data_IF_156194372282
#
_entry.id   IF_156194372282
#
_cell.length_a   1.000
_cell.length_b   1.000
_cell.length_c   1.000
_cell.angle_alpha   90.00
_cell.angle_beta   90.00
_cell.angle_gamma   90.00
#
_symmetry.space_group_name_H-M   'P 1'
#
loop_
_entity.id
_entity.type
_entity.pdbx_description
1 polymer ?
#
# COMPACT_ATOMS: atom_id res chain seq x y z
N UNK A 1 -38.28 -18.11 -4.50
CA UNK A 1 -36.78 -18.16 -4.08
C UNK A 1 -36.83 -17.42 -2.48
N UNK A 2 -37.04 -16.52 -2.09
CA UNK A 2 -37.33 -15.37 -0.91
C UNK A 2 -37.49 -16.36 0.31
N UNK A 3 -38.69 -16.93 0.32
CA UNK A 3 -39.19 -18.47 0.81
C UNK A 3 -37.89 -19.71 1.17
N UNK A 4 -36.88 -19.59 -0.09
CA UNK A 4 -36.03 -21.07 0.32
C UNK A 4 -35.03 -20.36 1.31
N UNK A 5 -34.70 -19.36 1.63
CA UNK A 5 -33.68 -19.04 2.77
C UNK A 5 -34.13 -18.11 3.53
N UNK A 6 -35.56 -18.41 3.89
CA UNK A 6 -36.11 -17.43 5.25
C UNK A 6 -36.21 -16.20 5.40
N UNK A 7 -35.99 -15.49 4.34
CA UNK A 7 -35.41 -14.01 4.15
C UNK A 7 -36.34 -13.02 4.97
N UNK A 8 -36.46 -12.08 5.68
CA UNK A 8 -37.54 -11.22 6.24
C UNK A 8 -37.45 -9.76 4.81
N UNK A 9 -36.37 -10.12 4.48
CA UNK A 9 -36.43 -8.69 3.42
C UNK A 9 -35.70 -9.18 2.07
N UNK A 10 -35.86 -8.51 0.83
CA UNK A 10 -35.57 -9.43 -0.41
C UNK A 10 -34.22 -8.29 -0.51
N UNK A 11 -33.20 -9.55 -1.13
CA UNK A 11 -31.74 -8.99 -1.32
C UNK A 11 -31.71 -9.06 -3.11
N UNK A 12 -30.50 -8.64 -3.34
CA UNK A 12 -30.17 -8.31 -4.92
C UNK A 12 -30.00 -10.16 -5.76
N UNK A 13 -28.97 -10.84 -4.27
CA UNK A 13 -28.87 -12.17 -4.70
C UNK A 13 -30.13 -12.47 -4.95
N UNK A 14 -30.93 -12.62 -4.03
CA UNK A 14 -32.56 -13.27 -4.15
C UNK A 14 -32.92 -12.85 -5.53
N UNK A 15 -32.89 -11.44 -6.30
CA UNK A 15 -33.83 -11.35 -6.86
C UNK A 15 -32.99 -11.87 -8.56
N UNK A 16 -31.56 -12.02 -8.20
CA UNK A 16 -30.83 -12.50 -9.41
C UNK A 16 -31.03 -14.06 -9.61
N UNK A 17 -30.91 -14.66 -8.40
CA UNK A 17 -31.71 -15.94 -8.35
C UNK A 17 -32.94 -16.52 -9.09
N UNK A 18 -33.56 -15.66 -8.69
CA UNK A 18 -35.13 -15.55 -8.87
C UNK A 18 -35.10 -15.11 -10.76
N UNK A 19 -34.97 -14.47 -11.15
CA UNK A 19 -33.99 -14.10 -12.39
C UNK A 19 -33.39 -15.62 -13.08
N UNK A 20 -33.32 -15.69 -13.03
CA UNK A 20 -32.62 -17.25 -13.29
C UNK A 20 -33.22 -18.64 -13.19
N UNK A 21 -34.60 -18.47 -12.59
CA UNK A 21 -35.42 -19.30 -12.47
C UNK A 21 -36.50 -19.11 -13.69
N UNK A 22 -36.51 -18.05 -14.60
CA UNK A 22 -37.31 -17.18 -15.39
C UNK A 22 -37.21 -18.09 -16.58
N UNK A 23 -37.91 -18.68 -17.27
CA UNK A 23 -37.80 -19.55 -18.19
C UNK A 23 -38.01 -18.47 -19.85
N UNK A 24 -36.93 -18.65 -20.87
CA UNK A 24 -36.66 -17.52 -21.76
C UNK A 24 -36.65 -15.86 -21.75
N UNK A 25 -36.35 -15.39 -20.58
CA UNK A 25 -35.68 -14.31 -20.15
C UNK A 25 -34.37 -13.59 -20.56
N UNK A 26 -34.29 -12.87 -21.46
CA UNK A 26 -32.89 -12.25 -22.46
C UNK A 26 -31.68 -12.21 -21.44
N UNK A 27 -32.03 -12.13 -19.70
CA UNK A 27 -31.10 -11.57 -18.88
C UNK A 27 -30.51 -13.57 -18.67
N UNK A 28 -31.67 -14.17 -18.58
CA UNK A 28 -30.98 -16.08 -17.80
C UNK A 28 -30.24 -16.30 -19.43
N UNK A 29 -30.95 -15.84 -20.52
CA UNK A 29 -29.99 -16.86 -21.68
C UNK A 29 -28.65 -16.20 -21.93
N UNK A 30 -27.94 -15.03 -21.51
CA UNK A 30 -27.11 -14.51 -21.31
C UNK A 30 -25.98 -14.92 -20.65
N UNK A 31 -26.82 -15.09 -18.90
CA UNK A 31 -25.71 -15.76 -18.01
C UNK A 31 -25.77 -17.18 -18.22
N UNK A 32 -26.70 -17.29 -18.77
CA UNK A 32 -26.14 -19.70 -18.96
C UNK A 32 -25.43 -19.42 -20.14
N UNK A 33 -25.28 -18.81 -21.28
CA UNK A 33 -24.59 -18.17 -22.33
C UNK A 33 -22.84 -17.68 -21.82
N UNK A 34 -22.74 -17.15 -20.52
CA UNK A 34 -21.25 -16.79 -20.06
C UNK A 34 -20.88 -18.15 -18.84
N UNK A 35 -21.63 -19.06 -19.24
CA UNK A 35 -21.46 -20.48 -18.05
C UNK A 35 -22.23 -20.47 -16.48
N UNK A 36 -23.08 -19.82 -16.26
CA UNK A 36 -23.25 -19.14 -14.93
C UNK A 36 -24.79 -20.26 -14.92
N UNK A 37 -25.07 -21.10 -14.00
CA UNK A 37 -26.14 -21.98 -13.78
C UNK A 37 -26.37 -21.76 -12.01
N UNK A 38 -28.27 -22.12 -11.68
CA UNK A 38 -28.47 -21.77 -10.73
C UNK A 38 -27.76 -22.52 -9.79
N UNK A 39 -27.48 -24.18 -9.97
CA UNK A 39 -26.92 -24.59 -8.53
C UNK A 39 -25.36 -23.80 -8.30
N UNK A 40 -24.99 -23.42 -9.21
CA UNK A 40 -23.35 -22.93 -8.71
C UNK A 40 -23.96 -21.17 -7.95
N UNK A 41 -24.62 -20.80 -8.78
CA UNK A 41 -25.27 -19.51 -7.95
C UNK A 41 -25.81 -19.25 -6.67
N UNK A 42 -26.17 -20.29 -6.92
CA UNK A 42 -26.86 -20.95 -5.20
C UNK A 42 -26.25 -21.32 -4.32
N UNK A 43 -25.13 -22.07 -4.98
CA UNK A 43 -23.86 -22.31 -3.78
C UNK A 43 -23.15 -21.22 -3.70
N UNK A 44 -22.99 -20.71 -4.40
CA UNK A 44 -22.04 -19.30 -4.40
C UNK A 44 -22.91 -18.41 -3.52
N UNK A 45 -24.41 -17.95 -3.82
CA UNK A 45 -24.93 -17.25 -2.42
C UNK A 45 -25.09 -17.76 -0.85
N UNK A 46 -24.87 -19.14 -0.86
CA UNK A 46 -25.23 -19.68 0.57
C UNK A 46 -23.84 -19.57 0.97
N UNK A 47 -22.86 -19.39 0.29
CA UNK A 47 -21.65 -19.29 0.75
C UNK A 47 -21.03 -18.09 0.84
N UNK A 48 -21.52 -16.91 0.35
CA UNK A 48 -21.39 -15.58 0.73
C UNK A 48 -22.19 -15.19 2.11
N UNK A 49 -23.41 -15.65 2.36
CA UNK A 49 -24.18 -15.49 3.29
C UNK A 49 -23.80 -16.51 4.79
N UNK A 50 -22.59 -17.66 4.56
CA UNK A 50 -22.23 -18.01 5.58
C UNK A 50 -23.46 -18.47 6.59
N UNK A 51 -24.53 -19.06 5.98
CA UNK A 51 -25.57 -19.18 6.27
C UNK A 51 -26.54 -18.53 7.13
N UNK A 52 -26.47 -17.07 6.88
CA UNK A 52 -27.13 -16.17 7.10
C UNK A 52 -28.64 -15.63 6.86
N UNK A 53 -29.72 -15.65 7.65
CA UNK A 53 -30.90 -15.04 7.37
C UNK A 53 -30.82 -13.56 6.87
N UNK A 54 -31.39 -13.03 6.01
CA UNK A 54 -31.78 -11.67 5.34
C UNK A 54 -32.72 -10.79 6.43
N UNK A 55 -32.31 -10.26 7.70
CA UNK A 55 -33.36 -9.98 8.51
C UNK A 55 -33.24 -7.93 8.59
N UNK A 56 -32.18 -7.58 7.70
CA UNK A 56 -32.61 -6.19 7.53
C UNK A 56 -32.14 -5.82 6.12
N UNK A 57 -32.41 -4.68 5.88
CA UNK A 57 -32.42 -3.92 4.73
C UNK A 57 -31.03 -3.67 4.22
N UNK A 58 -29.53 -3.41 5.10
CA UNK A 58 -28.89 -3.50 5.15
C UNK A 58 -27.64 -4.57 4.98
N UNK A 59 -28.21 -5.91 4.82
CA UNK A 59 -27.48 -7.21 5.26
C UNK A 59 -26.56 -7.25 4.22
N UNK A 60 -26.47 -6.85 3.12
CA UNK A 60 -25.45 -6.88 1.93
C UNK A 60 -24.41 -6.34 2.29
N UNK A 61 -24.16 -5.07 2.68
CA UNK A 61 -23.14 -4.12 3.47
C UNK A 61 -22.53 -5.36 4.32
N UNK A 62 -23.15 -6.09 4.94
CA UNK A 62 -22.22 -7.00 6.15
C UNK A 62 -21.63 -8.16 5.47
N UNK A 63 -22.03 -8.60 4.21
CA UNK A 63 -21.46 -9.56 4.16
C UNK A 63 -19.85 -9.36 3.06
N UNK A 64 -19.25 -10.24 3.78
CA UNK A 64 -18.06 -9.93 3.84
C UNK A 64 -16.92 -8.80 4.88
N UNK A 65 -17.19 -8.41 5.89
CA UNK A 65 -16.89 -7.15 6.44
C UNK A 65 -15.64 -7.37 6.65
N UNK A 66 -14.64 -8.52 6.85
CA UNK A 66 -13.48 -8.13 7.04
C UNK A 66 -12.31 -7.79 5.76
N UNK A 67 -13.22 -8.16 4.24
CA UNK A 67 -12.20 -7.97 3.08
C UNK A 67 -12.88 -6.41 2.60
N UNK A 68 -14.15 -5.47 3.10
CA UNK A 68 -14.68 -4.56 3.19
C UNK A 68 -13.61 -3.72 3.92
N UNK A 69 -13.50 -4.28 4.94
CA UNK A 69 -12.74 -3.06 6.56
C UNK A 69 -11.38 -3.13 7.13
N UNK A 70 -10.94 -4.31 6.37
CA UNK A 70 -9.93 -4.46 6.97
C UNK A 70 -8.87 -5.08 5.42
N UNK A 71 -7.85 -5.10 5.69
CA UNK A 71 -6.60 -5.91 5.37
C UNK A 71 -5.77 -6.58 5.87
N UNK A 72 -5.64 -8.01 4.65
CA UNK A 72 -4.86 -9.34 5.38
C UNK A 72 -3.39 -8.83 5.51
N UNK A 73 -2.55 -8.42 6.27
CA UNK A 73 -1.17 -8.66 5.96
C UNK A 73 -0.50 -9.49 5.85
N UNK A 74 -0.97 -10.80 6.54
CA UNK A 74 -0.74 -12.52 5.61
C UNK A 74 -0.50 -12.30 4.10
N UNK A 75 -1.93 -11.99 3.55
CA UNK A 75 -2.02 -11.69 1.97
C UNK A 75 -1.27 -10.81 1.23
N UNK A 76 -0.96 -9.80 1.90
CA UNK A 76 -0.17 -8.75 1.80
C UNK A 76 1.19 -9.39 1.34
N UNK A 77 1.92 -9.74 2.85
CA UNK A 77 2.96 -10.44 2.55
C UNK A 77 4.00 -11.34 1.28
N UNK A 78 2.14 -12.25 1.28
CA UNK A 78 2.26 -13.43 0.43
C UNK A 78 2.43 -12.82 -1.37
N UNK A 79 1.33 -11.70 -1.29
CA UNK A 79 1.93 -11.15 -3.05
C UNK A 79 2.62 -9.95 -3.11
N UNK A 80 3.78 -9.87 -2.20
CA UNK A 80 5.22 -9.20 -2.11
C UNK A 80 5.07 -7.97 -2.47
N UNK A 81 3.46 -7.07 -1.65
CA UNK A 81 3.61 -6.13 -1.66
C UNK A 81 3.89 -5.08 -0.28
N UNK A 82 4.60 -5.78 0.64
CA UNK A 82 4.87 -5.52 1.76
C UNK A 82 6.46 -5.23 1.61
N UNK A 83 6.76 -4.31 2.65
CA UNK A 83 7.88 -3.83 2.32
C UNK A 83 8.94 -4.43 3.58
N UNK A 84 10.59 -4.76 3.05
CA UNK A 84 11.25 -5.99 4.29
C UNK A 84 10.68 -4.63 5.50
N UNK A 85 11.28 -5.59 6.62
CA UNK A 85 10.92 -4.67 7.94
C UNK A 85 12.75 -5.29 8.54
N UNK A 86 12.85 -4.51 8.74
CA UNK A 86 13.93 -4.34 9.64
C UNK A 86 14.33 -3.92 10.96
N UNK A 87 15.41 -4.33 11.99
CA UNK A 87 14.78 -4.61 13.23
C UNK A 87 13.93 -4.68 13.96
N UNK A 88 13.34 -4.39 15.13
CA UNK A 88 12.27 -4.24 15.85
C UNK A 88 12.15 -5.90 16.10
N UNK A 89 13.00 -7.02 16.54
CA UNK A 89 13.18 -8.52 16.72
C UNK A 89 12.89 -8.83 18.49
N UNK A 90 13.15 -7.58 18.88
CA UNK A 90 13.13 -8.13 20.35
C UNK A 90 11.24 -7.47 20.99
N UNK A 91 10.71 -6.24 19.78
CA UNK A 91 9.50 -5.95 19.89
C UNK A 91 8.38 -7.11 19.23
N UNK A 92 8.49 -7.61 18.52
CA UNK A 92 7.99 -8.37 17.65
C UNK A 92 8.01 -9.77 18.61
N UNK A 93 9.06 -10.66 19.19
CA UNK A 93 9.29 -11.45 19.97
C UNK A 93 8.28 -11.42 21.56
N UNK A 94 8.26 -9.62 21.62
CA UNK A 94 7.10 -9.46 22.94
C UNK A 94 5.78 -9.43 22.32
N UNK A 95 5.91 -9.35 21.60
CA UNK A 95 4.11 -9.55 20.17
C UNK A 95 4.02 -11.10 20.44
N UNK A 96 5.28 -11.84 20.27
CA UNK A 96 4.44 -13.68 20.01
C UNK A 96 4.22 -13.99 21.31
N UNK A 97 5.19 -13.36 22.42
CA UNK A 97 5.31 -14.01 23.44
C UNK A 97 4.29 -13.81 24.51
N UNK A 98 3.40 -12.58 24.40
CA UNK A 98 2.04 -12.33 24.59
C UNK A 98 1.08 -13.17 23.86
N UNK A 99 0.73 -13.22 22.28
CA UNK A 99 -0.19 -13.68 22.27
C UNK A 99 -0.45 -15.17 22.57
N UNK A 100 1.14 -15.49 22.86
CA UNK A 100 1.14 -17.11 23.40
C UNK A 100 0.60 -17.50 24.54
N UNK A 101 0.39 -15.97 25.90
CA UNK A 101 -0.18 -16.34 27.00
C UNK A 101 -1.63 -16.91 27.15
N UNK A 102 -2.12 -17.34 28.33
CA UNK A 102 -3.52 -17.55 28.47
C UNK A 102 -4.18 -16.69 29.12
N UNK A 103 -3.65 -15.60 29.81
CA UNK A 103 -3.95 -14.46 30.41
C UNK A 103 -3.35 -12.97 29.70
N UNK A 104 -4.02 -11.88 29.84
CA UNK A 104 -3.14 -10.74 28.96
C UNK A 104 -2.55 -10.86 27.73
N UNK A 105 -3.46 -11.64 26.86
CA UNK A 105 -2.76 -12.23 25.61
C UNK A 105 -3.18 -11.31 24.44
N UNK A 106 -3.62 -9.92 24.76
CA UNK A 106 -4.16 -9.03 23.74
C UNK A 106 -2.17 -7.84 24.00
N UNK A 107 -1.26 -7.96 23.15
CA UNK A 107 -0.75 -6.54 23.25
C UNK A 107 -1.05 -5.40 22.89
N UNK A 108 -0.43 -4.30 23.51
CA UNK A 108 -0.32 -3.19 22.82
C UNK A 108 0.83 -2.29 22.90
N UNK A 109 0.61 -2.10 21.48
CA UNK A 109 2.13 -1.12 20.84
C UNK A 109 2.22 0.29 21.57
N UNK A 110 2.83 0.42 22.32
CA UNK A 110 2.63 2.31 23.06
C UNK A 110 4.27 2.93 22.23
N UNK A 111 3.65 3.89 22.04
CA UNK A 111 4.59 4.85 21.49
C UNK A 111 4.76 5.56 20.45
N UNK A 112 5.61 6.94 20.53
CA UNK A 112 5.40 8.01 19.30
C UNK A 112 4.81 7.93 18.27
N UNK A 113 4.29 8.81 17.37
CA UNK A 113 4.14 9.14 15.97
C UNK A 113 5.34 8.26 15.30
N UNK A 114 5.18 7.70 14.03
CA UNK A 114 6.44 7.44 13.10
C UNK A 114 7.34 6.75 14.12
N UNK A 115 7.49 6.09 15.10
CA UNK A 115 8.41 5.32 15.29
C UNK A 115 8.42 3.35 14.82
N UNK A 116 7.11 3.26 14.34
CA UNK A 116 7.01 2.12 13.45
C UNK A 116 6.62 0.73 14.13
N UNK A 117 5.50 1.30 14.77
CA UNK A 117 4.39 0.45 15.60
C UNK A 117 3.84 -0.49 14.35
N UNK A 118 3.35 0.39 13.31
CA UNK A 118 2.91 -0.84 12.71
C UNK A 118 3.76 -1.58 11.91
N UNK A 119 5.34 -1.22 11.94
CA UNK A 119 6.14 -2.03 11.28
C UNK A 119 6.00 -3.46 11.96
N UNK A 120 6.08 -3.55 13.07
CA UNK A 120 5.69 -4.33 14.24
C UNK A 120 5.30 -5.79 13.50
N UNK A 121 3.86 -5.24 13.63
CA UNK A 121 2.84 -6.30 13.08
C UNK A 121 2.89 -6.55 11.99
N UNK A 122 3.34 -5.96 10.74
CA UNK A 122 3.56 -6.31 9.49
C UNK A 122 5.10 -7.18 9.48
N UNK A 123 6.37 -7.48 10.36
CA UNK A 123 6.97 -8.26 10.49
C UNK A 123 6.59 -9.45 11.36
N UNK A 124 5.62 -9.47 12.30
CA UNK A 124 5.22 -10.47 12.49
C UNK A 124 4.09 -11.60 11.73
N UNK A 125 3.85 -10.64 10.77
CA UNK A 125 2.92 -11.37 9.39
C UNK A 125 4.02 -11.75 8.32
N UNK A 126 5.04 -11.13 8.30
CA UNK A 126 6.25 -11.81 7.53
C UNK A 126 6.75 -13.08 8.35
N UNK A 127 6.67 -13.02 9.65
CA UNK A 127 7.45 -14.28 10.25
C UNK A 127 6.39 -15.48 10.18
N UNK A 128 4.89 -14.89 10.60
CA UNK A 128 4.17 -16.16 10.02
C UNK A 128 3.81 -16.55 8.70
N UNK A 129 4.44 -16.10 7.62
CA UNK A 129 4.07 -16.35 6.27
C UNK A 129 5.34 -17.26 6.38
N UNK A 130 6.78 -17.39 6.69
CA UNK A 130 7.62 -17.55 6.57
C UNK A 130 7.71 -19.10 8.31
N UNK A 131 6.66 -19.19 8.69
CA UNK A 131 6.52 -20.47 9.42
C UNK A 131 8.07 -19.95 11.13
N UNK A 132 7.94 -19.09 11.25
CA UNK A 132 9.10 -18.66 12.37
C UNK A 132 8.36 -17.92 13.42
N UNK A 133 7.55 -18.80 13.35
CA UNK A 133 6.16 -18.64 14.87
C UNK A 133 6.29 -19.88 15.73
N UNK A 134 5.77 -19.71 16.81
CA UNK A 134 5.34 -21.08 17.33
C UNK A 134 4.24 -21.35 16.62
N UNK A 135 3.89 -22.81 17.01
CA UNK A 135 3.05 -23.88 16.63
C UNK A 135 1.64 -23.02 16.62
N UNK A 136 1.49 -22.36 17.46
CA UNK A 136 -0.13 -21.95 17.72
C UNK A 136 -0.14 -20.55 17.23
N UNK A 137 0.62 -19.92 16.34
CA UNK A 137 0.63 -18.79 15.33
C UNK A 137 0.80 -19.02 14.18
N UNK A 138 1.30 -20.37 13.48
CA UNK A 138 1.59 -20.64 12.64
C UNK A 138 0.40 -20.53 11.37
N UNK A 139 -0.75 -20.68 11.42
CA UNK A 139 -1.77 -20.77 11.14
C UNK A 139 -2.90 -19.71 10.98
N UNK A 140 -2.38 -18.28 11.74
CA UNK A 140 -3.27 -17.29 12.56
C UNK A 140 -3.05 -16.58 10.91
N UNK A 141 -3.96 -15.53 10.89
CA UNK A 141 -3.86 -14.97 10.10
C UNK A 141 -4.52 -13.45 10.56
N UNK A 142 -3.83 -11.82 10.39
CA UNK A 142 -3.44 -10.76 10.97
C UNK A 142 -4.41 -9.95 10.21
N UNK A 143 -5.77 -9.53 10.58
CA UNK A 143 -6.08 -8.11 9.61
C UNK A 143 -6.20 -6.99 10.62
N UNK A 144 -5.61 -6.24 9.72
CA UNK A 144 -5.41 -4.41 9.59
C UNK A 144 -6.81 -4.29 9.62
N UNK A 145 -7.53 -3.60 10.80
CA UNK A 145 -8.55 -2.72 10.58
C UNK A 145 -8.68 -1.10 10.02
N UNK A 146 -9.35 -0.95 8.80
CA UNK A 146 -9.61 0.53 8.38
C UNK A 146 -10.61 1.24 8.91
N UNK A 147 -10.24 1.79 9.71
CA UNK A 147 -11.11 2.77 10.72
C UNK A 147 -11.74 3.86 9.51
N UNK A 148 -10.84 4.32 8.15
CA UNK A 148 -11.47 4.80 7.51
C UNK A 148 -12.51 4.51 6.95
N UNK A 149 -12.47 3.16 5.99
CA UNK A 149 -13.00 2.54 5.51
C UNK A 149 -14.52 2.15 6.53
N UNK A 150 -14.46 1.94 7.54
CA UNK A 150 -15.56 1.81 8.66
C UNK A 150 -16.26 3.25 8.69
N UNK A 151 -15.66 4.22 8.71
CA UNK A 151 -16.52 5.99 8.97
C UNK A 151 -16.88 6.48 7.49
N UNK A 152 -16.14 6.19 6.44
CA UNK A 152 -16.49 6.46 5.01
C UNK A 152 -18.38 6.53 4.51
N UNK A 153 -18.85 7.31 4.71
CA UNK A 153 -20.25 7.33 3.97
C UNK A 153 -20.99 6.95 5.37
N UNK A 154 -20.49 6.47 6.15
CA UNK A 154 -21.32 6.29 7.47
C UNK A 154 -22.06 7.65 7.85
N UNK A 155 -23.15 8.21 7.49
CA UNK A 155 -24.24 9.29 7.75
C UNK A 155 -24.57 9.53 9.47
N UNK A 156 -24.67 8.11 10.02
CA UNK A 156 -24.88 7.79 11.64
C UNK A 156 -23.97 6.97 11.92
N UNK A 157 -24.08 7.25 13.56
CA UNK A 157 -23.31 6.37 14.66
C UNK A 157 -23.76 4.79 14.57
N UNK A 158 -24.92 5.03 13.99
CA UNK A 158 -25.50 2.96 14.57
C UNK A 158 -24.94 2.61 13.14
N UNK A 159 -25.14 3.19 11.49
CA UNK A 159 -23.94 2.33 10.79
C UNK A 159 -22.71 2.19 10.98
N UNK A 160 -21.40 2.77 11.70
CA UNK A 160 -20.37 2.39 12.00
C UNK A 160 -20.15 0.75 12.88
N UNK A 161 -21.18 1.19 14.00
CA UNK A 161 -21.37 0.35 15.00
C UNK A 161 -22.05 -1.07 14.33
N UNK A 162 -22.70 -1.12 13.36
CA UNK A 162 -23.07 -2.39 12.63
C UNK A 162 -22.20 -3.24 11.81
N UNK A 163 -21.31 -2.07 10.91
CA UNK A 163 -20.32 -2.74 10.11
C UNK A 163 -19.24 -2.98 11.16
N UNK A 164 -18.96 -2.38 12.61
CA UNK A 164 -17.51 -2.99 13.06
C UNK A 164 -18.59 -4.54 13.67
N UNK A 165 -19.53 -4.53 14.16
CA UNK A 165 -20.42 -5.53 14.86
C UNK A 165 -20.39 -6.65 13.40
N UNK A 166 -20.51 -6.67 11.85
CA UNK A 166 -19.97 -7.24 10.79
C UNK A 166 -18.50 -8.02 10.83
N UNK A 167 -17.88 -6.68 11.58
CA UNK A 167 -16.19 -7.33 11.51
C UNK A 167 -15.70 -8.31 12.36
N UNK A 168 -16.45 -8.12 13.50
CA UNK A 168 -16.27 -8.35 14.38
C UNK A 168 -16.91 -10.16 14.78
N UNK A 169 -18.36 -10.15 14.22
CA UNK A 169 -18.61 -11.42 14.13
C UNK A 169 -17.76 -13.06 12.71
N UNK A 170 -17.30 -11.86 12.01
CA UNK A 170 -16.44 -12.70 11.23
C UNK A 170 -15.48 -13.12 11.98
N UNK A 171 -14.43 -12.29 12.70
CA UNK A 171 -14.04 -12.79 13.58
C UNK A 171 -14.11 -13.53 14.51
N UNK A 172 -14.67 -14.05 15.26
CA UNK A 172 -15.58 -14.55 16.19
C UNK A 172 -15.69 -15.95 15.61
N UNK A 173 -16.38 -16.21 14.03
CA UNK A 173 -16.79 -17.18 13.41
C UNK A 173 -14.91 -17.93 12.94
N UNK A 174 -14.08 -17.38 13.21
CA UNK A 174 -12.53 -17.71 12.85
C UNK A 174 -12.31 -18.53 13.90
N UNK A 175 -12.76 -18.78 14.87
CA UNK A 175 -12.30 -19.76 15.58
C UNK A 175 -11.00 -19.20 16.40
N UNK A 176 -10.70 -17.82 16.46
CA UNK A 176 -9.62 -17.44 16.82
C UNK A 176 -7.97 -17.08 15.50
N UNK A 177 -8.62 -18.03 15.05
CA UNK A 177 -7.40 -17.73 13.03
C UNK A 177 -6.92 -16.76 13.38
N UNK A 178 -7.97 -15.57 13.30
CA UNK A 178 -7.76 -14.50 13.27
C UNK A 178 -7.33 -12.98 13.97
N UNK A 179 -6.34 -12.53 13.90
CA UNK A 179 -6.03 -11.57 14.85
C UNK A 179 -6.08 -10.31 14.56
N UNK A 180 -7.23 -9.49 15.25
CA UNK A 180 -7.08 -7.95 15.00
C UNK A 180 -5.96 -7.17 15.06
N UNK A 181 -5.62 -6.44 14.39
CA UNK A 181 -4.62 -5.29 14.41
C UNK A 181 -5.36 -3.99 14.24
N UNK A 182 -5.64 -3.17 15.42
CA UNK A 182 -6.16 -1.29 15.32
C UNK A 182 -5.32 -0.86 15.87
N UNK A 183 -5.42 -0.31 14.66
CA UNK A 183 -4.37 1.14 14.80
C UNK A 183 -4.95 1.85 15.61
N UNK A 184 -4.25 3.20 16.10
CA UNK A 184 -5.02 4.10 16.61
C UNK A 184 -6.45 3.95 17.87
N UNK A 185 -6.14 2.49 18.88
CA UNK A 185 -7.05 1.82 19.47
C UNK A 185 -7.66 2.60 20.35
N UNK A 186 -7.35 3.61 20.80
CA UNK A 186 -8.33 4.64 21.68
C UNK A 186 -9.67 5.30 21.07
N UNK A 187 -9.23 5.37 19.85
CA UNK A 187 -10.04 6.19 19.07
C UNK A 187 -11.49 5.61 19.08
N UNK A 188 -11.55 4.05 19.52
CA UNK A 188 -12.36 2.72 18.98
C UNK A 188 -12.81 2.58 21.19
N UNK A 189 -12.06 2.68 22.01
CA UNK A 189 -12.36 2.40 23.52
C UNK A 189 -12.73 3.58 24.16
N UNK A 190 -12.18 4.63 23.50
CA UNK A 190 -12.18 6.01 24.83
C UNK A 190 -13.05 6.95 24.22
N UNK A 191 -13.20 7.24 22.74
CA UNK A 191 -13.99 8.43 22.49
C UNK A 191 -15.50 8.71 23.18
N UNK A 192 -16.32 7.61 23.97
CA UNK A 192 -17.35 7.90 24.01
C UNK A 192 -17.67 9.22 25.29
N UNK A 193 -16.91 9.89 25.69
CA UNK A 193 -16.54 10.95 26.64
C UNK A 193 -17.11 12.14 25.97
N UNK A 194 -17.15 12.32 24.43
CA UNK A 194 -16.62 13.74 23.75
C UNK A 194 -18.73 13.57 22.86
N UNK A 195 -19.00 14.53 23.13
CA UNK A 195 -20.58 14.66 21.86
C UNK A 195 -19.63 14.61 20.55
N UNK A 196 -20.38 13.04 19.99
CA UNK A 196 -20.25 13.16 18.35
C UNK A 196 -19.26 11.92 17.86
N UNK A 197 -18.59 11.22 19.37
CA UNK A 197 -17.48 10.37 19.13
C UNK A 197 -17.98 8.71 18.85
N UNK A 198 -17.14 8.08 18.09
CA UNK A 198 -17.52 6.78 17.99
C UNK A 198 -17.30 5.73 19.34
N UNK A 199 -17.70 5.79 20.31
CA UNK A 199 -17.33 4.55 21.17
C UNK A 199 -17.96 3.09 20.87
N UNK A 200 -16.93 2.27 20.64
CA UNK A 200 -17.26 0.94 20.37
C UNK A 200 -16.43 -0.15 21.20
N UNK A 201 -16.26 0.45 22.40
CA UNK A 201 -15.36 -0.13 23.38
C UNK A 201 -16.42 -0.89 24.02
N UNK A 202 -17.98 -0.45 23.90
CA UNK A 202 -18.82 -1.31 24.64
C UNK A 202 -19.28 -2.77 23.74
N UNK A 203 -18.73 -2.64 22.23
CA UNK A 203 -18.20 -3.72 21.43
C UNK A 203 -17.55 -5.00 21.69
N UNK A 204 -16.40 -4.15 21.66
CA UNK A 204 -14.92 -5.21 22.31
C UNK A 204 -14.89 -5.45 23.55
N UNK A 205 -15.63 -4.86 24.40
CA UNK A 205 -14.69 -5.44 25.65
C UNK A 205 -15.40 -6.41 26.22
N UNK A 206 -16.82 -6.97 25.76
CA UNK A 206 -16.96 -8.26 25.98
C UNK A 206 -16.26 -9.47 25.27
N UNK A 207 -16.25 -8.95 24.46
CA UNK A 207 -15.35 -10.11 23.32
C UNK A 207 -14.09 -10.04 24.01
N UNK A 208 -13.24 -9.53 23.97
CA UNK A 208 -12.16 -9.11 24.79
C UNK A 208 -11.98 -10.16 26.18
N UNK A 209 -12.85 -9.59 26.60
CA UNK A 209 -13.79 -10.38 28.48
C UNK A 209 -13.39 -12.12 28.00
N UNK A 210 -14.27 -12.49 27.43
CA UNK A 210 -14.33 -13.81 27.08
C UNK A 210 -13.21 -14.80 26.00
N UNK A 211 -12.52 -13.86 25.85
CA UNK A 211 -10.96 -14.66 25.03
C UNK A 211 -11.78 -14.94 23.36
N UNK A 212 -13.18 -13.86 22.98
CA UNK A 212 -13.65 -14.09 21.68
C UNK A 212 -12.53 -13.21 20.74
N UNK A 213 -11.95 -12.63 21.29
CA UNK A 213 -11.54 -12.25 20.40
C UNK A 213 -9.50 -11.35 20.71
N UNK A 214 -8.95 -12.03 19.70
CA UNK A 214 -7.40 -11.68 20.10
C UNK A 214 -6.72 -10.14 19.05
N UNK A 215 -6.46 -9.72 19.46
CA UNK A 215 -6.34 -8.16 19.31
C UNK A 215 -4.78 -7.21 19.54
N UNK A 216 -4.21 -6.87 18.42
CA UNK A 216 -2.94 -6.57 18.61
C UNK A 216 -3.56 -4.45 18.67
N UNK A 217 -3.23 -3.92 19.61
CA UNK A 217 -3.18 -2.43 19.78
C UNK A 217 -2.52 -1.63 19.29
N UNK A 218 -2.11 -0.96 18.72
CA UNK A 218 -1.47 0.65 18.66
C UNK A 218 -1.99 1.48 19.13
N UNK A 219 -0.93 2.39 19.88
CA UNK A 219 -1.42 4.07 20.85
C UNK A 219 -0.13 4.64 21.02
N UNK A 220 -0.61 5.92 21.38
CA UNK A 220 0.61 6.72 22.10
C UNK A 220 0.53 6.56 23.55
N UNK A 221 1.88 6.64 24.09
CA UNK A 221 1.84 6.70 25.71
C UNK A 221 0.50 7.46 26.65
N UNK A 222 0.00 9.20 25.76
CA UNK A 222 -0.43 9.70 27.05
C UNK A 222 -1.92 9.27 26.31
N UNK A 223 -2.53 8.55 25.05
CA UNK A 223 -3.84 8.12 24.95
C UNK A 223 -3.83 6.58 25.42
N UNK A 224 -3.05 5.86 25.33
CA UNK A 224 -3.10 4.80 26.53
C UNK A 224 -3.16 5.00 27.90
N UNK A 225 -2.87 6.26 28.48
CA UNK A 225 -3.33 6.55 29.89
C UNK A 225 -4.40 7.32 30.15
N UNK A 226 -4.90 7.73 29.30
CA UNK A 226 -6.07 8.49 29.14
C UNK A 226 -6.94 8.13 28.70
N UNK A 227 -6.82 6.48 28.51
CA UNK A 227 -8.37 6.05 27.69
C UNK A 227 -8.20 4.18 27.99
N UNK A 228 -7.37 3.84 27.90
CA UNK A 228 -7.05 2.16 28.30
C UNK A 228 -6.33 1.95 29.80
N UNK A 229 -5.18 2.52 30.12
CA UNK A 229 -5.00 2.34 31.84
C UNK A 229 -6.32 2.55 32.68
N UNK A 230 -6.97 3.45 32.58
CA UNK A 230 -8.17 3.91 33.55
C UNK A 230 -9.28 3.02 33.31
N UNK A 231 -9.52 2.22 32.52
CA UNK A 231 -10.24 1.09 31.97
C UNK A 231 -9.98 -0.47 32.39
N UNK A 232 -10.46 -0.37 33.91
CA UNK A 232 -9.88 -2.12 34.75
C UNK A 232 -10.08 -3.28 34.21
N UNK A 233 -11.05 -3.35 32.69
CA UNK A 233 -11.57 -4.11 32.12
C UNK A 233 -10.63 -4.42 31.01
N UNK A 234 -10.16 -3.32 30.22
CA UNK A 234 -9.13 -3.30 29.12
C UNK A 234 -7.95 -3.65 29.87
N UNK A 235 -7.44 -2.91 30.83
CA UNK A 235 -6.01 -3.13 31.61
C UNK A 235 -5.49 -4.41 32.21
N UNK A 236 -6.91 -5.22 32.51
CA UNK A 236 -6.67 -7.08 32.89
C UNK A 236 -7.01 -7.30 31.12
N UNK A 237 -7.05 -7.01 29.82
CA UNK A 237 -6.64 -7.85 28.73
C UNK A 237 -5.33 -7.58 27.85
N UNK A 238 -5.27 -6.39 28.33
CA UNK A 238 -4.03 -6.22 27.75
C UNK A 238 -2.22 -6.15 28.47
N UNK A 239 -1.96 -5.89 27.10
CA UNK A 239 -0.41 -6.39 27.77
C UNK A 239 0.22 -5.47 27.18
N UNK A 240 0.91 -4.52 27.45
CA UNK A 240 2.27 -3.15 26.77
C UNK A 240 3.31 -3.60 26.44
N UNK A 241 3.49 -3.31 25.22
CA UNK A 241 4.94 -3.10 24.48
C UNK A 241 5.06 -1.93 24.26
N UNK A 242 6.38 -1.92 24.75
CA UNK A 242 6.90 -0.18 24.64
C UNK A 242 7.46 0.04 23.11
N UNK A 243 7.37 0.87 22.12
CA UNK A 243 8.21 1.01 20.97
C UNK A 243 8.54 2.45 20.98
N UNK A 244 10.63 2.17 21.62
CA UNK A 244 11.12 3.23 21.61
C UNK A 244 11.43 3.85 19.81
N UNK A 245 11.63 5.05 19.91
CA UNK A 245 12.33 5.57 18.78
C UNK A 245 13.77 5.22 18.81
N UNK A 246 13.88 4.36 17.54
CA UNK A 246 15.00 4.26 16.90
C UNK A 246 16.45 5.18 17.04
N UNK A 247 17.78 4.21 16.89
CA UNK A 247 18.71 5.21 16.98
C UNK A 247 18.82 5.75 16.15
N UNK A 248 19.75 6.75 15.44
CA UNK A 248 20.53 7.05 14.17
C UNK A 248 20.80 5.64 13.38
N UNK A 249 21.77 5.08 14.11
CA UNK A 249 22.38 3.79 13.56
C UNK A 249 21.28 2.65 13.26
N UNK A 250 20.38 2.23 14.17
CA UNK A 250 19.19 1.38 13.23
C UNK A 250 18.42 2.29 12.31
N UNK A 251 18.19 3.38 12.39
CA UNK A 251 17.52 4.30 11.44
C UNK A 251 18.67 4.03 9.70
N UNK A 252 19.22 4.24 10.07
CA UNK A 252 20.38 3.96 8.61
C UNK A 252 19.99 2.41 8.49
N UNK A 253 19.84 1.85 9.52
CA UNK A 253 19.85 0.05 8.61
C UNK A 253 18.54 0.14 8.15
N UNK A 254 17.84 0.84 9.24
CA UNK A 254 16.03 0.25 8.37
C UNK A 254 16.49 1.22 6.43
N UNK A 255 16.91 2.37 6.68
CA UNK A 255 16.75 2.90 5.33
C UNK A 255 17.97 1.90 4.67
N UNK A 256 18.55 1.53 4.36
CA UNK A 256 19.61 0.84 3.93
C UNK A 256 18.51 -0.81 3.09
N UNK A 257 17.72 -0.66 3.98
CA UNK A 257 16.80 -2.37 3.84
C UNK A 257 15.30 -1.72 3.04
N UNK A 258 15.38 -0.48 2.90
CA UNK A 258 13.66 0.15 1.94
C UNK A 258 14.68 0.55 0.88
N UNK A 259 16.04 0.89 0.56
CA UNK A 259 16.61 1.59 -0.22
C UNK A 259 16.49 1.14 -1.72
N UNK A 260 16.53 -0.73 -2.09
CA UNK A 260 16.11 -0.71 -2.84
C UNK A 260 14.40 -0.50 -3.74
N UNK A 261 13.63 -0.99 -3.07
CA UNK A 261 12.04 -0.49 -3.02
C UNK A 261 11.89 1.50 -3.39
N UNK A 262 12.80 2.42 -2.96
CA UNK A 262 12.36 3.90 -2.86
C UNK A 262 13.23 4.01 -4.72
N UNK A 263 14.12 3.01 -4.81
CA UNK A 263 14.75 3.10 -6.11
C UNK A 263 14.00 2.98 -7.52
N UNK A 264 13.28 1.45 -6.79
CA UNK A 264 12.59 1.08 -7.93
C UNK A 264 11.34 1.51 -8.16
N UNK A 265 10.63 2.64 -6.82
CA UNK A 265 9.75 3.50 -7.17
C UNK A 265 9.45 4.65 -7.57
N UNK A 266 10.59 5.12 -7.57
CA UNK A 266 11.16 6.59 -8.01
C UNK A 266 12.35 6.30 -9.52
N UNK A 267 12.36 5.34 -9.50
CA UNK A 267 13.75 5.19 -10.95
C UNK A 267 14.94 5.95 -10.57
N UNK A 268 15.41 5.81 -8.85
CA UNK A 268 16.20 6.71 -8.67
C UNK A 268 17.21 5.96 -8.53
N UNK A 269 18.61 6.26 -8.39
CA UNK A 269 19.77 5.16 -7.49
C UNK A 269 20.24 6.46 -6.03
N UNK A 270 20.25 5.37 -5.12
CA UNK A 270 20.34 6.45 -3.97
C UNK A 270 21.94 6.14 -3.59
N UNK A 271 22.26 7.30 -3.19
CA UNK A 271 23.91 6.52 -2.38
C UNK A 271 23.66 6.33 -1.07
N UNK A 272 24.75 6.07 -0.49
CA UNK A 272 24.57 5.34 0.93
C UNK A 272 24.55 6.43 1.84
N UNK A 273 25.79 7.24 1.59
CA UNK A 273 25.42 8.78 1.99
C UNK A 273 24.20 9.90 2.18
N UNK A 274 23.42 9.19 1.06
CA UNK A 274 22.04 10.16 1.32
C UNK A 274 21.44 9.60 2.41
N UNK A 275 21.40 7.97 2.71
CA UNK A 275 20.44 7.30 3.37
C UNK A 275 21.38 8.34 5.08
N UNK A 276 22.37 7.76 5.24
CA UNK A 276 23.32 8.48 6.69
C UNK A 276 22.71 9.96 6.11
N UNK A 277 23.09 11.01 5.67
CA UNK A 277 22.74 12.24 5.65
C UNK A 277 21.00 12.42 5.91
N UNK A 278 20.15 11.20 5.81
CA UNK A 278 19.00 11.63 5.48
C UNK A 278 18.34 10.93 7.31
N UNK A 279 18.72 10.41 7.57
CA UNK A 279 18.73 9.67 9.47
C UNK A 279 19.84 11.12 10.08
N UNK A 280 20.74 11.32 9.72
CA UNK A 280 21.52 12.43 10.72
C UNK A 280 21.26 13.56 10.87
N UNK A 281 20.49 13.97 9.89
CA UNK A 281 20.21 15.56 9.61
C UNK A 281 18.69 15.68 9.95
N UNK A 282 18.02 14.54 9.88
CA UNK A 282 16.16 14.76 10.50
C UNK A 282 16.36 14.57 11.87
N UNK A 283 17.08 13.73 12.73
CA UNK A 283 17.77 13.87 14.03
C UNK A 283 17.63 14.35 14.52
N UNK A 284 18.72 16.07 13.47
CA UNK A 284 18.83 17.17 14.55
C UNK A 284 18.36 18.16 14.28
N UNK A 285 17.68 17.96 13.18
CA UNK A 285 17.23 19.38 12.64
C UNK A 285 15.02 19.29 12.72
N UNK A 286 15.47 18.39 12.78
CA UNK A 286 13.37 17.88 12.75
C UNK A 286 13.26 17.09 14.05
N UNK A 287 12.82 18.16 14.85
CA UNK A 287 12.69 17.83 16.37
C UNK A 287 10.84 17.84 16.61
N UNK A 288 9.60 18.13 15.46
CA UNK A 288 8.56 17.54 15.99
C UNK A 288 8.14 15.87 15.58
N UNK A 289 9.05 15.54 14.88
CA UNK A 289 8.87 13.92 14.44
C UNK A 289 9.88 13.24 15.11
N UNK A 290 9.45 12.08 14.78
CA UNK A 290 10.54 10.76 15.36
C UNK A 290 10.80 10.17 14.01
N UNK A 291 11.97 9.80 14.22
CA UNK A 291 13.06 8.70 13.93
C UNK A 291 12.55 6.99 13.68
N UNK A 292 12.15 6.54 12.56
CA UNK A 292 12.63 6.43 11.44
C UNK A 292 11.54 7.10 10.37
N UNK A 293 10.53 7.67 10.97
CA UNK A 293 9.40 8.13 9.55
C UNK A 293 10.32 9.50 8.97
N UNK A 294 10.50 10.45 10.36
CA UNK A 294 10.89 11.60 9.74
C UNK A 294 12.53 11.17 8.40
N UNK A 295 13.04 10.67 8.59
CA UNK A 295 14.47 10.06 7.93
C UNK A 295 13.56 9.46 6.33
N UNK A 296 12.67 8.56 6.68
CA UNK A 296 12.03 7.51 5.33
C UNK A 296 11.50 8.84 4.65
N UNK A 297 10.82 9.84 5.29
CA UNK A 297 10.08 10.97 4.51
C UNK A 297 11.00 11.64 3.58
N UNK A 298 12.04 12.04 4.20
CA UNK A 298 13.25 12.19 4.03
C UNK A 298 13.77 12.18 2.20
N UNK A 299 13.98 10.91 2.33
CA UNK A 299 14.44 9.87 1.21
C UNK A 299 13.47 10.02 -0.02
N UNK A 300 12.05 9.68 0.36
CA UNK A 300 10.82 9.63 -0.52
C UNK A 300 10.76 11.22 -1.23
N UNK A 301 11.01 12.39 -0.52
CA UNK A 301 10.43 13.48 -0.65
C UNK A 301 12.07 13.83 -1.95
N UNK A 302 12.88 13.83 -1.38
CA UNK A 302 14.12 13.81 -2.45
C UNK A 302 14.40 13.03 -3.81
N UNK A 303 13.78 11.55 -3.52
CA UNK A 303 13.73 10.92 -4.79
C UNK A 303 12.43 11.55 -5.41
N UNK A 304 11.84 11.75 -4.86
CA UNK A 304 10.42 12.97 -5.68
C UNK A 304 10.84 13.72 -6.53
N UNK A 305 11.59 14.02 -6.00
CA UNK A 305 12.13 15.58 -6.60
C UNK A 305 12.85 15.70 -7.65
N UNK A 306 13.95 14.51 -7.48
CA UNK A 306 14.97 14.25 -8.45
C UNK A 306 14.06 13.55 -9.46
N UNK A 307 12.94 12.78 -9.60
CA UNK A 307 12.50 12.21 -10.53
C UNK A 307 11.60 13.10 -11.14
N UNK A 308 10.87 14.33 -10.87
CA UNK A 308 10.51 14.91 -11.56
C UNK A 308 11.47 16.01 -12.19
N UNK A 309 12.41 16.31 -11.59
CA UNK A 309 13.70 16.91 -12.28
C UNK A 309 13.73 15.79 -13.73
N UNK A 310 14.39 14.95 -13.55
CA UNK A 310 14.57 14.03 -14.96
C UNK A 310 13.68 14.19 -16.09
N UNK A 311 12.25 13.95 -15.49
CA UNK A 311 11.07 13.62 -16.28
C UNK A 311 10.65 15.10 -17.00
N UNK A 312 11.72 16.46 -16.03
CA UNK A 312 11.16 17.43 -16.56
C UNK A 312 12.06 17.57 -18.58
N UNK A 313 11.31 19.00 -18.41
CA UNK A 313 12.12 19.23 -20.14
C UNK A 313 12.93 20.00 -19.49
N UNK A 314 14.29 19.26 -20.25
CA UNK A 314 15.87 20.53 -20.21
C UNK A 314 15.22 21.80 -20.27
N UNK A 315 15.75 23.10 -19.46
CA UNK A 315 15.58 24.40 -19.35
C UNK A 315 15.63 24.65 -21.30
N UNK A 316 16.42 24.23 -21.79
CA UNK A 316 16.96 24.71 -23.14
C UNK A 316 16.50 24.42 -24.10
N UNK A 317 15.63 23.25 -23.82
CA UNK A 317 14.49 22.40 -24.68
C UNK A 317 13.08 23.67 -24.35
N UNK A 318 13.01 23.70 -23.26
CA UNK A 318 11.44 24.63 -23.14
C UNK A 318 11.99 26.22 -23.28
N UNK A 319 13.14 26.82 -23.49
CA UNK A 319 13.11 27.86 -23.85
C UNK A 319 13.14 27.90 -25.73
N UNK A 320 13.70 26.97 -26.27
CA UNK A 320 13.61 27.10 -27.62
C UNK A 320 12.13 26.39 -28.17
N UNK A 321 11.66 25.91 -26.94
CA UNK A 321 10.22 25.51 -27.58
C UNK A 321 9.04 26.45 -27.41
N UNK A 322 9.41 27.67 -26.35
CA UNK A 322 8.69 28.64 -26.13
C UNK A 322 9.23 29.61 -27.49
N UNK A 323 10.03 30.07 -28.07
CA UNK A 323 10.30 30.47 -29.07
C UNK A 323 9.60 30.02 -30.08
N UNK A 324 9.79 29.30 -30.47
CA UNK A 324 9.26 28.52 -31.59
C UNK A 324 7.52 28.36 -31.49
N UNK A 325 7.04 28.42 -30.61
CA UNK A 325 5.63 28.87 -30.64
C UNK A 325 5.32 30.30 -30.89
N UNK A 326 5.97 31.20 -30.14
CA UNK A 326 6.09 32.51 -30.60
C UNK A 326 5.84 32.82 -32.42
N UNK A 327 7.15 32.31 -33.02
CA UNK A 327 7.14 32.44 -33.91
C UNK A 327 6.26 31.77 -34.76
N UNK A 328 5.83 31.01 -34.50
CA UNK A 328 4.60 30.29 -34.93
C UNK A 328 3.24 30.78 -35.09
N UNK A 329 2.86 31.59 -33.99
CA UNK A 329 2.06 32.87 -33.68
C UNK A 329 2.43 33.83 -34.48
N UNK A 330 3.39 34.66 -34.78
CA UNK A 330 3.37 35.53 -35.66
C UNK A 330 3.50 35.05 -37.06
N UNK A 331 3.98 33.76 -37.07
CA UNK A 331 3.88 33.25 -38.68
C UNK A 331 2.24 33.27 -39.13
N UNK A 332 1.47 32.57 -38.16
CA UNK A 332 -0.17 32.55 -38.48
C UNK A 332 -1.11 34.01 -38.96
N UNK A 333 -0.23 35.19 -38.50
CA UNK A 333 -0.39 36.57 -38.13
C UNK A 333 -0.35 37.21 -39.23
N UNK A 334 1.03 37.04 -39.53
CA UNK A 334 1.79 37.16 -40.94
C UNK A 334 0.84 36.96 -42.46
N UNK A 335 0.74 35.71 -42.24
CA UNK A 335 0.25 34.67 -43.59
C UNK A 335 -1.03 35.50 -44.55
N UNK A 336 -1.87 36.07 -42.88
CA UNK A 336 -3.28 36.88 -43.19
C UNK A 336 -2.99 38.13 -43.51
N UNK A 337 -1.62 39.30 -43.20
CA UNK A 337 -1.43 40.45 -44.53
C UNK A 337 -0.91 40.10 -45.96
N UNK A 338 -1.58 41.18 -46.52
CA UNK A 338 -0.82 41.18 -47.74
C UNK A 338 0.34 42.19 -48.08
N UNK A 339 1.12 43.10 -47.05
CA UNK A 339 1.98 44.32 -47.84
C UNK A 339 3.14 43.61 -47.64
N UNK A 340 3.95 44.70 -48.50
CA UNK A 340 5.33 43.73 -49.04
C UNK A 340 6.12 44.02 -47.75
N UNK A 341 6.17 45.05 -46.52
CA UNK A 341 6.83 44.58 -45.46
C UNK A 341 6.72 43.35 -44.70
N UNK A 342 5.24 42.94 -44.82
CA UNK A 342 4.56 41.51 -43.90
C UNK A 342 5.40 40.54 -44.46
N UNK A 343 5.36 40.83 -45.47
CA UNK A 343 5.92 39.12 -46.44
C UNK A 343 7.26 39.12 -46.17
N UNK A 344 8.70 40.27 -46.49
CA UNK A 344 9.79 40.18 -46.07
C UNK A 344 9.75 39.55 -44.85
N UNK A 345 8.89 40.30 -43.90
CA UNK A 345 8.75 39.61 -42.02
C UNK A 345 8.68 38.15 -42.25
N UNK A 346 7.59 37.36 -42.77
CA UNK A 346 7.69 36.13 -43.12
C UNK A 346 8.07 35.46 -43.76
N UNK A 347 9.15 35.58 -44.97
CA UNK A 347 9.91 34.74 -45.69
C UNK A 347 11.43 35.08 -44.57
N UNK A 348 12.03 36.00 -43.60
CA UNK A 348 12.70 35.87 -42.50
C UNK A 348 12.63 34.83 -41.62
N UNK A 349 10.94 35.21 -40.99
CA UNK A 349 10.60 34.43 -39.76
C UNK A 349 10.63 32.98 -40.20
N UNK A 350 10.13 32.43 -41.49
CA UNK A 350 10.36 31.18 -42.26
C UNK A 350 11.63 30.48 -41.93
N UNK A 351 12.55 30.92 -41.98
CA UNK A 351 13.88 31.09 -42.20
C UNK A 351 14.20 30.41 -40.65
N UNK A 352 14.21 31.27 -39.81
CA UNK A 352 14.07 31.04 -38.59
C UNK A 352 13.29 29.84 -37.79
N UNK A 353 12.19 29.99 -38.28
CA UNK A 353 11.67 28.86 -37.63
C UNK A 353 11.88 27.76 -38.22
N UNK A 354 12.62 27.32 -39.46
CA UNK A 354 12.87 26.03 -40.02
C UNK A 354 14.10 25.43 -38.92
N UNK A 355 15.48 26.93 -38.56
CA UNK A 355 16.54 26.26 -38.29
C UNK A 355 16.28 25.84 -36.41
N UNK A 356 15.09 26.63 -36.00
CA UNK A 356 14.58 26.43 -34.65
C UNK A 356 14.09 25.06 -34.57
N UNK A 357 13.33 25.27 -35.86
CA UNK A 357 12.66 23.58 -35.35
C UNK A 357 13.61 21.90 -35.79
N UNK A 358 14.61 22.57 -36.45
CA UNK A 358 15.46 21.38 -36.46
C UNK A 358 16.42 21.26 -34.87
N UNK A 359 16.59 22.32 -34.55
CA UNK A 359 17.27 22.26 -33.42
C UNK A 359 16.47 22.22 -31.90
N UNK A 360 15.20 22.31 -32.04
CA UNK A 360 14.18 22.03 -30.81
C UNK A 360 14.20 19.84 -31.59
N UNK A 361 14.01 19.98 -32.36
CA UNK A 361 14.16 18.39 -32.93
C UNK A 361 15.03 17.30 -32.56
N UNK A 362 16.08 17.74 -32.55
CA UNK A 362 17.58 17.12 -32.55
C UNK A 362 17.46 17.30 -30.39
N UNK A 363 17.13 18.51 -29.84
CA UNK A 363 17.15 18.10 -28.72
C UNK A 363 15.79 17.71 -27.80
N UNK A 364 14.81 17.54 -29.07
CA UNK A 364 13.63 16.86 -28.12
C UNK A 364 14.28 15.55 -28.28
N UNK A 365 14.61 15.24 -29.50
CA UNK A 365 15.37 13.34 -29.73
C UNK A 365 16.50 13.13 -28.94
N UNK A 366 17.34 13.79 -28.17
CA UNK A 366 18.32 13.56 -27.40
C UNK A 366 17.61 12.98 -25.97
N UNK A 367 17.04 14.18 -25.62
CA UNK A 367 16.08 13.88 -24.12
C UNK A 367 15.06 12.73 -24.12
N UNK A 368 14.18 12.45 -24.96
CA UNK A 368 13.63 11.09 -25.36
C UNK A 368 14.19 9.99 -25.06
N UNK A 369 15.86 10.04 -25.90
CA UNK A 369 16.67 8.72 -25.79
C UNK A 369 16.91 8.57 -24.86
N UNK A 370 17.81 10.39 -23.73
CA UNK A 370 18.47 9.39 -22.52
C UNK A 370 16.77 9.17 -21.63
N UNK A 371 15.96 9.68 -21.48
CA UNK A 371 14.97 9.34 -20.64
C UNK A 371 14.27 7.81 -20.71
N UNK A 372 14.13 6.97 -22.11
CA UNK A 372 14.43 5.24 -22.25
C UNK A 372 14.99 5.18 -21.61
N UNK A 373 16.69 5.39 -22.05
CA UNK A 373 17.54 4.64 -21.22
C UNK A 373 17.33 4.41 -19.56
N UNK A 374 17.42 5.76 -19.25
CA UNK A 374 16.51 5.89 -17.43
C UNK A 374 15.81 4.83 -17.27
N UNK A 375 13.94 5.18 -17.56
CA UNK A 375 13.52 3.99 -18.08
C UNK A 375 14.07 2.73 -17.65
N UNK A 376 14.66 1.87 -19.06
CA UNK A 376 15.08 0.92 -19.43
C UNK A 376 15.92 0.54 -17.88
N UNK A 377 16.39 1.10 -17.41
CA UNK A 377 16.88 0.62 -15.71
C UNK A 377 16.28 0.14 -14.79
N UNK A 378 15.49 1.40 -14.93
CA UNK A 378 14.04 1.34 -13.93
C UNK A 378 13.20 -0.09 -14.01
N UNK A 379 12.83 -0.25 -15.20
CA UNK A 379 12.05 -1.55 -15.61
C UNK A 379 12.92 -2.61 -15.09
N UNK A 380 14.28 -2.62 -15.16
CA UNK A 380 15.24 -4.12 -15.41
C UNK A 380 15.04 -4.00 -14.04
N UNK A 381 15.30 -3.18 -12.89
CA UNK A 381 15.08 -3.05 -11.73
C UNK A 381 14.12 -3.80 -10.98
N UNK A 382 12.49 -3.58 -11.22
CA UNK A 382 11.55 -3.66 -11.20
C UNK A 382 11.38 -5.54 -11.70
N UNK A 383 11.97 -6.04 -12.98
CA UNK A 383 12.30 -7.19 -13.10
C UNK A 383 12.66 -8.24 -12.44
N UNK A 384 13.73 -7.44 -11.43
CA UNK A 384 14.50 -8.70 -10.27
C UNK A 384 14.07 -8.31 -9.53
N UNK A 385 13.67 -7.09 -8.33
CA UNK A 385 12.57 -7.34 -7.86
C UNK A 385 11.51 -8.11 -7.89
N UNK A 386 10.66 -8.72 -8.58
CA UNK A 386 9.66 -9.56 -9.12
C UNK A 386 10.18 -10.78 -9.25
N UNK A 387 11.38 -11.25 -9.57
CA UNK A 387 12.08 -12.30 -9.46
C UNK A 387 12.48 -12.80 -8.41
N UNK A 388 12.78 -11.88 -7.47
CA UNK A 388 13.63 -12.29 -6.07
C UNK A 388 12.30 -12.53 -5.44
N UNK A 389 11.03 -12.07 -5.13
CA UNK A 389 9.81 -12.22 -4.61
C UNK A 389 9.53 -13.70 -5.07
N UNK A 390 9.55 -14.03 -6.37
CA UNK A 390 9.14 -15.36 -7.10
C UNK A 390 10.04 -16.55 -6.68
N UNK A 391 11.50 -16.41 -6.27
CA UNK A 391 11.90 -16.96 -5.62
C UNK A 391 11.44 -17.08 -4.12
N UNK A 392 11.38 -16.00 -3.25
CA UNK A 392 11.13 -16.47 -1.32
C UNK A 392 9.45 -17.27 -1.93
N UNK A 393 8.98 -16.92 -3.12
CA UNK A 393 7.75 -17.89 -2.57
C UNK A 393 8.15 -19.08 -3.61
N UNK A 394 8.41 -19.64 -3.63
CA UNK A 394 8.84 -20.81 -4.19
C UNK A 394 9.84 -21.39 -3.15
N UNK A 395 10.79 -20.88 -2.41
CA UNK A 395 11.03 -21.46 -1.57
C UNK A 395 10.14 -21.88 -0.48
N UNK A 396 9.49 -20.88 -0.26
CA UNK A 396 8.27 -21.15 0.61
C UNK A 396 7.57 -22.48 0.67
N UNK A 397 6.96 -22.66 -0.62
CA UNK A 397 6.16 -23.04 -0.96
C UNK A 397 7.34 -24.74 -1.32
N UNK A 398 8.52 -24.78 -1.20
CA UNK A 398 9.45 -26.25 -1.26
C UNK A 398 8.97 -26.51 -2.79
N UNK A 399 9.11 -25.79 -3.40
CA UNK A 399 9.42 -25.85 -4.80
C UNK A 399 10.65 -25.28 -5.40
N UNK A 400 11.76 -26.48 -4.76
CA UNK A 400 13.17 -26.53 -5.11
C UNK A 400 13.67 -26.24 -6.56
N UNK A 401 12.96 -26.92 -7.73
CA UNK A 401 13.19 -26.80 -9.05
C UNK A 401 13.32 -25.06 -9.34
N UNK A 402 11.93 -24.86 -9.39
CA UNK A 402 11.72 -23.39 -9.31
C UNK A 402 12.81 -22.33 -8.96
N UNK A 403 12.76 -21.96 -7.59
CA UNK A 403 13.87 -21.85 -6.91
C UNK A 403 14.98 -21.94 -7.40
N UNK A 404 15.44 -22.82 -8.13
CA UNK A 404 17.23 -23.40 -8.42
C UNK A 404 17.18 -23.02 -10.00
N UNK A 405 16.23 -22.32 -10.68
CA UNK A 405 16.27 -22.08 -11.88
C UNK A 405 16.14 -20.61 -11.70
N UNK A 406 15.67 -20.17 -10.89
CA UNK A 406 15.39 -18.48 -10.44
C UNK A 406 16.53 -17.93 -9.76
N UNK A 407 17.16 -19.07 -8.51
CA UNK A 407 18.49 -18.35 -8.14
C UNK A 407 19.61 -18.22 -9.23
N UNK A 408 20.10 -19.61 -9.55
CA UNK A 408 21.05 -19.57 -10.43
C UNK A 408 20.85 -19.56 -12.18
N UNK A 409 19.18 -19.08 -12.72
CA UNK A 409 19.28 -18.32 -13.90
C UNK A 409 18.92 -16.91 -14.00
N UNK A 410 17.87 -17.24 -13.60
CA UNK A 410 17.20 -15.57 -14.28
C UNK A 410 17.66 -14.84 -13.40
N UNK A 411 17.88 -14.27 -12.28
CA UNK A 411 18.73 -13.75 -11.37
C UNK A 411 19.70 -12.83 -11.32
N UNK A 412 20.59 -13.75 -11.67
CA UNK A 412 21.94 -13.64 -12.36
C UNK A 412 22.11 -13.15 -13.57
N UNK A 413 21.46 -13.38 -14.47
CA UNK A 413 21.36 -13.31 -16.21
C UNK A 413 20.67 -11.41 -15.83
N UNK A 414 19.52 -11.55 -15.28
CA UNK A 414 18.71 -9.73 -15.31
C UNK A 414 19.59 -9.15 -14.29
N UNK A 415 20.54 -9.44 -13.63
CA UNK A 415 21.50 -8.44 -12.61
C UNK A 415 22.74 -7.85 -13.75
N UNK A 416 23.43 -9.04 -14.70
CA UNK A 416 23.87 -9.04 -15.31
C UNK A 416 23.63 -7.97 -16.44
N UNK A 417 22.46 -8.05 -17.14
CA UNK A 417 21.63 -6.88 -17.86
C UNK A 417 21.57 -6.00 -17.39
N UNK A 418 21.18 -5.01 -16.28
CA UNK A 418 21.48 -4.56 -15.55
C UNK A 418 22.43 -3.76 -15.16
N UNK A 419 23.45 -4.48 -15.14
CA UNK A 419 24.82 -3.80 -15.09
C UNK A 419 25.96 -3.72 -16.12
N UNK A 420 24.91 -4.01 -17.67
CA UNK A 420 25.46 -3.66 -18.88
C UNK A 420 24.69 -2.32 -19.01
N UNK A 421 23.52 -1.69 -18.97
CA UNK A 421 22.53 -1.16 -18.87
C UNK A 421 23.08 0.50 -18.40
N UNK A 422 23.59 0.15 -16.46
CA UNK A 422 24.05 1.17 -15.78
C UNK A 422 25.40 1.26 -16.28
N UNK A 423 26.53 0.70 -16.77
CA UNK A 423 27.43 1.32 -17.30
C UNK A 423 27.53 1.69 -18.85
N UNK A 424 26.33 1.57 -19.42
CA UNK A 424 25.93 2.28 -20.64
C UNK A 424 25.81 3.56 -20.40
N UNK A 425 24.83 3.72 -19.56
CA UNK A 425 24.43 5.45 -18.83
C UNK A 425 25.66 6.16 -17.87
N UNK A 426 26.65 5.39 -17.20
CA UNK A 426 27.24 6.04 -16.85
C UNK A 426 28.63 6.42 -18.16
N UNK A 427 28.74 5.71 -19.18
CA UNK A 427 29.90 6.52 -19.71
C UNK A 427 29.38 7.32 -20.32
N UNK A 428 27.93 7.45 -20.94
CA UNK A 428 27.30 8.60 -21.33
C UNK A 428 27.38 10.06 -20.15
N UNK A 429 27.29 10.23 -19.30
CA UNK A 429 27.09 10.99 -18.44
C UNK A 429 28.48 11.50 -18.31
N UNK A 430 29.86 10.95 -18.38
CA UNK A 430 31.07 10.70 -18.11
C UNK A 430 32.00 11.32 -19.51
N UNK A 431 31.01 11.25 -20.85
CA UNK A 431 31.01 11.62 -21.74
C UNK A 431 30.62 13.52 -21.97
N UNK A 432 29.89 13.68 -21.65
CA UNK A 432 28.69 14.80 -21.31
C UNK A 432 29.51 15.77 -20.10
N UNK A 433 29.78 15.36 -18.95
CA UNK A 433 30.87 15.89 -18.75
C UNK A 433 32.26 16.27 -18.84
N UNK A 434 32.54 15.98 -20.20
CA UNK A 434 34.30 16.07 -20.83
C UNK A 434 34.03 17.33 -22.12
N UNK A 435 32.60 17.62 -22.53
CA UNK A 435 32.19 17.88 -23.55
C UNK A 435 31.81 19.85 -22.66
N UNK A 436 31.89 20.11 -21.12
CA UNK A 436 31.17 21.25 -20.33
C UNK A 436 32.92 21.60 -20.41
#
# INVERSE_FOLDING_TARGET
TKKEFNDEYLSTEVVLLALMKLKNHPLTNYLKGQGINEKELKATIESLRGGERVTSQNQEEQYKALEKYGVDLVQQVRSGKMDPIIGRDEEIRDVIRILSRKTKNNPVLIGEPGVGKTAIVEGLAQRIVRKDVPENLKDKTIFSLDMGALIAGAKFRGEFEERLKAVLKEVKKSEGRIILFIDEIHNIVGAGKTEGSMDAGNLLKPMLARGELHTIGATTLDEYRQYMEKDKALERRFQKVLVKEPTVEDTISILRGLKERFEIHHGVNIHDNALVAAATLSDRYITDRFLPDKAIDLIDEASATIRVEMNSMPTELDQVTRRLMQLEIEEAALKKETDDASKKRLANLQEELADLREEANTMKMQWETEKDEVNAVSNKRAEIDKAKHELEDAENNYDLERAAVLRHGTIPQLEKELAELEAKTKRKAFEWCKNL
#
